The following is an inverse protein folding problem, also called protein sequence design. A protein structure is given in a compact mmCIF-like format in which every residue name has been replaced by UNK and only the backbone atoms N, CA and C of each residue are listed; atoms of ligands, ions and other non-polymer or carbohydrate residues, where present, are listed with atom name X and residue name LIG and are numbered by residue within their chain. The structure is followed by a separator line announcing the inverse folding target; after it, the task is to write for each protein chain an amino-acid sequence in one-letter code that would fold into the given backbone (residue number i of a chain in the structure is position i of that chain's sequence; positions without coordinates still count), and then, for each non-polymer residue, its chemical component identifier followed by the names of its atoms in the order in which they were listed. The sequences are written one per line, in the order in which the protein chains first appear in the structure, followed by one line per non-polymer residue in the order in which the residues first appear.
data_IF_786345178982
#
_entry.id   IF_786345178982
#
_cell.length_a   1.000
_cell.length_b   1.000
_cell.length_c   1.000
_cell.angle_alpha   90.00
_cell.angle_beta   90.00
_cell.angle_gamma   90.00
#
_symmetry.space_group_name_H-M   'P 1'
#
loop_
_entity.id
_entity.type
_entity.pdbx_description
1 polymer ?
#
# COMPACT_ATOMS: atom_id res chain seq x y z
N UNK A 1 -26.95 4.24 14.78
CA UNK A 1 -26.11 4.92 15.60
C UNK A 1 -25.01 5.12 14.87
N UNK A 2 -23.95 6.50 14.54
CA UNK A 2 -22.93 6.54 14.28
C UNK A 2 -22.07 5.00 14.50
N UNK A 3 -21.19 4.80 13.26
CA UNK A 3 -20.71 3.56 13.84
C UNK A 3 -19.03 4.04 14.41
N UNK A 4 -18.96 3.77 15.77
CA UNK A 4 -17.49 4.04 16.43
C UNK A 4 -16.42 3.66 15.19
N UNK A 5 -15.94 4.81 15.57
CA UNK A 5 -14.82 4.58 14.10
C UNK A 5 -13.66 4.06 14.77
N UNK A 6 -13.17 3.32 14.18
CA UNK A 6 -12.31 1.64 14.56
C UNK A 6 -11.14 2.19 15.20
N UNK A 7 -10.48 1.95 16.10
CA UNK A 7 -9.22 2.31 16.65
C UNK A 7 -7.63 2.79 15.70
N UNK A 8 -7.68 3.89 15.63
CA UNK A 8 -6.42 4.14 15.07
C UNK A 8 -5.26 4.88 16.20
N UNK A 9 -3.87 4.36 16.29
CA UNK A 9 -3.03 5.32 16.81
C UNK A 9 -1.67 6.26 16.05
N UNK A 10 -2.01 7.72 16.01
CA UNK A 10 -0.98 8.41 15.69
C UNK A 10 0.42 7.80 16.99
N UNK A 11 1.23 7.23 16.31
CA UNK A 11 2.85 6.63 16.47
C UNK A 11 3.73 7.84 16.76
N UNK A 12 3.66 8.56 15.57
CA UNK A 12 4.65 9.52 15.22
C UNK A 12 4.11 10.34 14.39
N UNK A 13 4.06 11.89 14.63
CA UNK A 13 3.66 13.35 14.57
C UNK A 13 4.79 14.28 13.89
N UNK A 14 5.04 14.61 12.97
CA UNK A 14 5.88 15.79 12.55
C UNK A 14 5.54 16.60 11.72
N UNK A 15 6.36 17.57 11.12
CA UNK A 15 5.92 18.62 9.82
C UNK A 15 5.73 18.08 8.75
N UNK A 16 6.52 16.38 8.33
CA UNK A 16 6.47 15.80 7.29
C UNK A 16 5.31 15.45 7.25
N UNK A 17 4.29 15.04 8.24
CA UNK A 17 3.18 13.89 8.26
C UNK A 17 3.07 13.11 9.75
N UNK A 18 2.53 12.27 9.72
CA UNK A 18 2.39 11.27 10.90
C UNK A 18 2.50 9.53 10.08
N UNK A 19 2.65 8.13 11.27
CA UNK A 19 2.84 7.20 11.10
C UNK A 19 1.06 7.05 12.22
N UNK A 20 0.62 6.28 11.13
CA UNK A 20 -0.71 5.80 11.58
C UNK A 20 -0.66 4.67 11.97
N UNK A 21 -1.04 3.79 12.66
CA UNK A 21 -0.95 2.36 13.57
C UNK A 21 -1.99 1.65 13.21
N UNK A 22 -2.61 0.99 12.95
CA UNK A 22 -4.51 0.38 12.72
C UNK A 22 -4.05 -1.15 13.19
N UNK A 23 -5.04 -2.15 13.58
CA UNK A 23 -5.18 -3.29 13.16
C UNK A 23 -5.57 -4.12 12.04
N UNK A 24 -6.68 -3.40 11.18
CA UNK A 24 -6.71 -3.68 9.82
C UNK A 24 -6.36 -2.78 8.79
N UNK A 25 -6.38 -2.88 7.81
CA UNK A 25 -6.49 -1.83 6.78
C UNK A 25 -8.02 -1.15 6.69
N UNK A 26 -8.73 -1.97 6.69
CA UNK A 26 -10.36 -1.71 6.34
C UNK A 26 -11.08 -0.94 7.66
N UNK A 27 -9.50 -0.69 8.27
CA UNK A 27 -9.91 0.81 9.40
C UNK A 27 -9.41 2.10 8.62
N UNK A 28 -9.21 1.96 7.95
CA UNK A 28 -8.63 3.21 6.81
C UNK A 28 -9.97 4.00 6.85
N UNK A 29 -9.92 5.41 6.67
CA UNK A 29 -11.38 6.38 7.20
C UNK A 29 -10.51 7.85 6.45
N UNK A 30 -11.79 8.85 6.63
CA UNK A 30 -11.62 9.66 6.25
C UNK A 30 -10.97 10.73 7.37
N UNK A 31 -10.24 10.08 8.34
CA UNK A 31 -9.40 10.85 9.26
C UNK A 31 -7.59 10.76 8.72
N UNK A 32 -7.55 9.55 7.67
CA UNK A 32 -6.18 9.82 7.13
C UNK A 32 -6.15 10.43 5.44
N UNK A 33 -4.85 10.69 5.45
CA UNK A 33 -4.83 11.53 4.30
C UNK A 33 -3.38 11.34 3.54
N UNK A 34 -3.04 12.34 2.67
CA UNK A 34 -1.96 12.16 1.85
C UNK A 34 -0.26 12.36 2.71
N UNK A 35 -0.33 13.12 4.12
CA UNK A 35 0.39 12.92 5.42
C UNK A 35 1.05 11.65 5.88
N UNK A 36 0.05 10.99 5.93
CA UNK A 36 0.21 9.83 6.36
C UNK A 36 0.74 8.42 6.21
N UNK A 37 1.20 7.97 6.82
CA UNK A 37 2.28 6.49 6.33
C UNK A 37 1.52 5.85 7.32
N UNK A 38 0.67 4.78 6.25
CA UNK A 38 -0.14 4.06 7.20
C UNK A 38 0.69 2.50 7.61
N UNK A 39 0.88 2.10 8.51
CA UNK A 39 1.14 0.84 9.25
C UNK A 39 -0.54 -0.27 9.10
N UNK A 40 -1.55 -1.37 8.68
CA UNK A 40 -2.26 -1.47 8.59
C UNK A 40 -1.71 -3.29 9.20
N UNK A 41 -1.84 -4.28 10.35
CA UNK A 41 -1.75 -5.37 10.38
C UNK A 41 -2.16 -6.09 9.81
N UNK A 42 -2.74 -6.19 8.82
CA UNK A 42 -3.52 -7.36 7.84
C UNK A 42 -2.80 -7.59 6.42
N UNK A 43 -3.72 -8.25 5.76
CA UNK A 43 -3.41 -8.71 4.45
C UNK A 43 -3.19 -7.75 3.45
N UNK A 44 -2.28 -7.63 2.94
CA UNK A 44 -1.39 -6.78 1.81
C UNK A 44 -2.27 -7.11 0.42
N UNK A 45 -3.52 -7.44 -0.21
CA UNK A 45 -3.96 -7.84 -1.42
C UNK A 45 -4.47 -6.49 -1.85
N UNK A 46 -4.52 -6.55 -3.52
CA UNK A 46 -4.97 -5.72 -4.15
C UNK A 46 -6.22 -5.08 -3.73
N UNK A 47 -7.41 -5.92 -3.56
CA UNK A 47 -8.87 -5.56 -3.19
C UNK A 47 -8.51 -4.49 -1.82
N UNK A 48 -8.20 -4.56 -0.94
CA UNK A 48 -8.04 -3.88 0.16
C UNK A 48 -7.43 -2.70 -0.33
N UNK A 49 -6.34 -2.52 -0.83
CA UNK A 49 -5.75 -0.99 -1.36
C UNK A 49 -6.16 -0.51 -1.79
N UNK A 50 -6.76 -1.01 -3.03
CA UNK A 50 -7.75 -0.22 -3.73
C UNK A 50 -9.13 0.14 -3.14
N UNK A 51 -9.82 -0.30 -2.20
CA UNK A 51 -10.94 -0.01 -1.64
C UNK A 51 -10.51 0.99 -0.80
N UNK A 52 -9.86 0.67 0.11
CA UNK A 52 -9.72 1.83 1.28
C UNK A 52 -8.22 2.66 1.54
N UNK A 53 -7.46 2.01 0.94
CA UNK A 53 -6.14 3.16 0.94
C UNK A 53 -6.02 4.51 0.12
N UNK A 54 -6.25 3.24 -1.52
CA UNK A 54 -6.07 5.04 -2.78
C UNK A 54 -6.80 5.61 -2.65
N UNK A 55 -8.19 5.46 -1.94
CA UNK A 55 -9.14 6.78 -1.90
C UNK A 55 -8.45 8.25 -0.90
N UNK A 56 -7.93 7.38 -0.15
CA UNK A 56 -6.74 8.81 1.23
C UNK A 56 -5.32 8.90 0.44
N UNK A 57 -5.15 8.19 -0.31
CA UNK A 57 -3.95 8.39 -0.89
C UNK A 57 -2.61 9.29 -0.15
N UNK A 58 -2.50 8.25 0.75
CA UNK A 58 -1.36 7.91 1.86
C UNK A 58 0.22 8.06 1.16
N UNK A 59 0.65 8.60 2.28
CA UNK A 59 2.61 8.86 1.98
C UNK A 59 3.21 7.77 2.09
N UNK A 60 2.25 6.79 2.40
CA UNK A 60 3.31 5.28 2.10
C UNK A 60 2.23 4.03 3.31
N UNK A 61 2.29 3.19 2.57
CA UNK A 61 1.94 1.55 3.25
C UNK A 61 2.19 0.57 3.98
N UNK A 62 2.66 0.38 4.93
CA UNK A 62 2.93 -1.26 5.57
C UNK A 62 1.85 -2.44 5.86
N UNK A 63 2.37 -3.46 5.44
CA UNK A 63 0.64 -4.35 5.78
C UNK A 63 1.69 -5.80 6.10
N UNK A 64 0.87 -6.95 6.04
CA UNK A 64 1.58 -8.36 6.51
C UNK A 64 1.51 -8.72 4.67
N UNK A 65 1.95 -9.92 4.35
CA UNK A 65 2.66 -10.96 3.49
C UNK A 65 1.31 -12.17 3.29
N UNK A 66 0.82 -12.22 4.71
CA UNK A 66 -0.20 -13.17 5.15
C UNK A 66 0.41 -14.48 4.41
N UNK A 67 1.54 -14.82 4.03
CA UNK A 67 2.37 -15.80 3.50
C UNK A 67 2.26 -16.46 1.89
N UNK A 68 2.00 -14.82 1.43
CA UNK A 68 2.29 -14.86 0.10
C UNK A 68 1.14 -15.36 -0.67
N UNK A 69 0.48 -16.60 -0.73
CA UNK A 69 -0.11 -17.33 -1.20
C UNK A 69 0.86 -17.69 -2.81
N UNK A 70 -0.29 -18.24 -3.47
CA UNK A 70 -0.18 -18.54 -5.09
C UNK A 70 -0.24 -17.34 -5.81
N UNK A 71 0.60 -17.30 -6.44
CA UNK A 71 0.92 -15.92 -7.19
C UNK A 71 1.55 -14.36 -6.84
N UNK A 72 1.85 -14.80 -5.05
CA UNK A 72 1.92 -13.47 -4.64
C UNK A 72 1.05 -12.54 -4.31
N UNK A 73 -0.54 -13.60 -4.12
CA UNK A 73 -1.76 -12.84 -4.19
C UNK A 73 -1.89 -11.93 -2.79
N UNK A 74 -0.78 -12.51 -1.86
CA UNK A 74 -0.91 -12.03 -0.14
C UNK A 74 -0.14 -10.96 -0.32
N UNK A 75 0.37 -10.12 -1.37
CA UNK A 75 1.06 -8.83 -1.90
C UNK A 75 0.83 -8.06 -2.59
N UNK A 76 -0.02 -8.30 -3.39
CA UNK A 76 -0.60 -8.13 -4.85
C UNK A 76 -0.81 -6.01 -4.39
N UNK A 77 -1.54 -5.86 -3.40
CA UNK A 77 -1.33 -4.40 -2.85
C UNK A 77 -0.06 -3.42 -3.05
N UNK A 78 0.99 -3.91 -3.09
CA UNK A 78 2.32 -3.23 -3.46
C UNK A 78 2.03 -3.17 -4.26
N UNK A 79 1.87 -3.78 -5.65
CA UNK A 79 1.69 -3.23 -7.11
C UNK A 79 1.07 -2.51 -7.34
N UNK A 80 -0.42 -2.15 -7.04
CA UNK A 80 -1.21 -1.53 -6.98
C UNK A 80 -1.14 -0.06 -6.50
N UNK A 81 -0.25 -0.29 -5.52
CA UNK A 81 0.25 1.10 -5.06
C UNK A 81 1.51 1.74 -5.85
N UNK A 82 2.15 1.08 -6.38
CA UNK A 82 3.18 1.50 -7.57
C UNK A 82 2.74 1.87 -8.43
N UNK A 83 2.02 1.73 -9.25
CA UNK A 83 1.04 2.15 -10.08
C UNK A 83 0.45 3.98 -9.62
N UNK A 84 0.58 4.41 -8.54
CA UNK A 84 0.25 5.44 -8.24
C UNK A 84 1.74 6.65 -7.49
N UNK A 85 2.57 5.74 -7.26
CA UNK A 85 3.62 6.47 -6.84
C UNK A 85 3.74 6.33 -5.28
N UNK A 86 3.29 4.91 -4.93
CA UNK A 86 2.94 5.29 -3.20
C UNK A 86 3.81 4.24 -2.73
N UNK A 87 4.84 4.22 -2.02
CA UNK A 87 5.64 3.42 -1.45
C UNK A 87 5.20 2.47 -0.76
N UNK A 88 5.09 0.95 -0.75
CA UNK A 88 4.68 0.01 -0.34
C UNK A 88 5.50 -1.14 0.32
N UNK A 89 5.62 -1.45 1.51
CA UNK A 89 6.41 -2.36 2.29
C UNK A 89 5.84 -4.05 2.75
N UNK A 90 5.88 -4.87 2.61
CA UNK A 90 5.13 -5.94 3.23
C UNK A 90 5.57 -6.96 3.98
N UNK A 91 5.22 -7.00 5.59
CA UNK A 91 6.13 -7.60 6.72
C UNK A 91 6.29 -8.99 6.31
N UNK A 92 7.03 -9.67 7.02
CA UNK A 92 6.78 -11.39 6.84
C UNK A 92 5.64 -11.89 7.86
N UNK A 93 5.37 -12.90 7.61
CA UNK A 93 4.35 -13.62 8.64
C UNK A 93 5.03 -13.72 9.68
N UNK A 94 5.98 -14.32 9.94
CA UNK A 94 6.69 -14.59 11.52
C UNK A 94 7.24 -13.71 12.35
N UNK A 95 7.36 -12.36 11.84
CA UNK A 95 8.04 -11.08 12.41
C UNK A 95 7.02 -10.61 13.38
N UNK A 96 5.63 -10.35 12.99
CA UNK A 96 4.55 -9.79 13.70
C UNK A 96 3.38 -10.50 13.55
N UNK A 97 2.35 -10.52 14.40
CA UNK A 97 1.16 -10.78 14.77
C UNK A 97 0.36 -9.97 13.90
N UNK A 98 -0.80 -11.04 13.03
CA UNK A 98 -1.68 -10.38 11.87
C UNK A 98 -2.66 -9.61 12.90
N UNK A 99 -3.22 -8.97 12.69
CA UNK A 99 -4.34 -8.06 13.54
C UNK A 99 -4.00 -7.38 15.01
N UNK A 100 -2.34 -7.03 14.86
CA UNK A 100 -2.22 -6.39 15.80
C UNK A 100 -0.49 -5.14 15.48
N UNK A 101 -1.29 -3.71 15.10
CA UNK A 101 -0.69 -2.80 14.55
C UNK A 101 0.11 -2.75 15.50
N UNK A 102 0.45 -2.57 16.76
CA UNK A 102 1.47 -2.15 17.56
C UNK A 102 2.82 -2.78 17.40
N UNK A 103 2.74 -4.20 17.84
CA UNK A 103 3.04 -5.81 17.44
C UNK A 103 4.11 -5.14 15.93
N UNK A 104 3.08 -5.10 14.89
CA UNK A 104 3.94 -4.56 13.40
C UNK A 104 4.83 -3.81 13.19
N UNK A 105 4.15 -2.10 13.95
CA UNK A 105 5.57 -1.19 13.95
C UNK A 105 6.40 -1.26 15.03
N UNK A 106 6.41 -2.81 15.62
CA UNK A 106 7.85 -2.29 16.92
C UNK A 106 8.71 -3.73 16.36
N UNK A 107 8.27 -4.58 16.04
CA UNK A 107 8.31 -5.95 15.74
C UNK A 107 8.27 -6.45 14.11
N UNK A 108 7.86 -6.10 13.25
CA UNK A 108 7.53 -6.19 12.20
C UNK A 108 9.12 -5.83 11.11
N UNK A 109 9.03 -7.09 10.13
CA UNK A 109 10.69 -7.14 9.23
C UNK A 109 9.57 -7.36 8.12
N UNK A 110 10.23 -6.11 6.99
CA UNK A 110 10.14 -6.14 5.91
C UNK A 110 10.81 -7.25 4.98
N UNK A 111 9.77 -8.01 4.55
CA UNK A 111 9.87 -9.34 3.41
C UNK A 111 10.04 -8.81 1.96
N UNK A 112 8.99 -7.70 1.50
CA UNK A 112 8.88 -7.11 -0.08
C UNK A 112 8.28 -6.01 0.28
N UNK A 113 8.90 -5.04 -0.55
CA UNK A 113 8.72 -4.04 -1.21
C UNK A 113 8.49 -3.69 -3.05
N UNK A 114 7.71 -2.59 -2.71
CA UNK A 114 7.55 -2.40 -3.91
C UNK A 114 8.17 -1.75 -5.29
N UNK A 115 8.94 -0.78 -6.00
CA UNK A 115 9.61 0.10 -6.83
C UNK A 115 9.47 1.27 -6.38
N UNK A 116 8.45 2.10 -5.12
CA UNK A 116 8.44 3.25 -5.19
C UNK A 116 9.44 2.96 -3.69
N UNK A 117 9.33 1.84 -3.23
CA UNK A 117 9.44 1.84 -1.42
C UNK A 117 11.15 1.59 -2.02
N UNK A 118 11.44 1.06 -2.75
CA UNK A 118 13.10 0.44 -3.01
C UNK A 118 13.37 2.18 -3.08
N UNK A 119 12.98 3.10 -4.12
CA UNK A 119 13.82 4.19 -4.09
C UNK A 119 13.78 4.69 -3.24
N UNK A 120 13.20 4.58 -1.94
CA UNK A 120 13.41 4.86 -0.80
C UNK A 120 15.09 4.76 0.75
N UNK A 121 15.39 3.41 -0.48
CA UNK A 121 16.27 2.73 0.31
C UNK A 121 15.62 1.26 1.25
N UNK A 122 14.25 1.13 1.06
CA UNK A 122 13.43 0.38 1.87
C UNK A 122 13.67 -0.48 1.34
N UNK A 123 14.46 -1.91 1.80
CA UNK A 123 14.75 -3.26 1.43
C UNK A 123 14.28 -4.45 2.66
N UNK A 124 13.84 -5.62 1.93
CA UNK A 124 14.00 -6.50 3.34
C UNK A 124 14.73 -6.59 4.21
N UNK A 125 14.14 -7.29 5.10
CA UNK A 125 14.94 -7.45 6.58
C UNK A 125 15.21 -6.19 7.55
N UNK A 126 14.58 -5.00 6.80
CA UNK A 126 14.51 -3.52 7.67
C UNK A 126 13.19 -3.73 8.55
N UNK A 127 13.60 -3.17 9.35
CA UNK A 127 12.03 -3.24 10.46
C UNK A 127 11.22 -2.31 10.01
N UNK A 128 10.04 -2.94 10.93
CA UNK A 128 8.93 -1.63 9.59
C UNK A 128 8.61 -0.32 10.49
N UNK A 129 9.16 -0.33 11.30
CA UNK A 129 8.88 1.23 12.04
C UNK A 129 10.09 2.24 11.66
N UNK A 130 11.30 1.98 11.21
CA UNK A 130 12.61 2.62 10.06
C UNK A 130 12.05 2.69 8.93
N UNK A 131 11.36 1.47 8.40
CA UNK A 131 10.33 1.79 6.79
C UNK A 131 9.77 2.80 6.85
N UNK A 132 8.45 2.96 7.76
CA UNK A 132 7.90 3.98 7.86
C UNK A 132 8.39 5.59 7.99
N UNK A 133 9.50 5.37 8.78
CA UNK A 133 10.12 6.83 9.06
C UNK A 133 10.89 6.90 7.61
N UNK A 134 11.02 6.21 6.84
CA UNK A 134 12.31 6.89 5.55
C UNK A 134 10.88 6.96 4.41
N UNK A 135 9.56 6.41 5.05
CA UNK A 135 8.50 7.01 4.04
C UNK A 135 7.85 8.11 4.28
N UNK A 136 7.95 8.45 5.69
CA UNK A 136 7.37 9.60 6.42
C UNK A 136 8.62 11.26 6.19
N UNK A 137 9.55 11.08 5.81
CA UNK A 137 10.11 12.51 5.55
C UNK A 137 10.62 11.91 3.94
N UNK A 138 10.61 11.32 2.97
CA UNK A 138 10.47 11.23 1.56
C UNK A 138 9.64 12.24 1.27
N UNK A 139 10.19 12.94 0.43
CA UNK A 139 9.33 13.44 -0.16
C UNK A 139 8.18 13.02 -1.37
N UNK A 140 7.04 12.86 -1.85
CA UNK A 140 5.93 12.08 -2.49
C UNK A 140 6.71 12.24 -3.81
N UNK A 141 6.59 10.59 -3.96
CA UNK A 141 6.99 10.26 -5.36
C UNK A 141 5.85 11.02 -6.09
N UNK A 142 6.11 11.40 -7.70
CA UNK A 142 5.57 11.31 -8.60
C UNK A 142 5.13 9.56 -8.91
N UNK A 143 3.48 9.58 -9.58
CA UNK A 143 2.82 8.01 -9.99
C UNK A 143 4.14 8.15 -11.06
N UNK A 144 4.22 6.46 -11.20
CA UNK A 144 4.29 5.70 -13.08
C UNK A 144 3.05 5.75 -13.57
N UNK A 145 3.06 5.98 -14.89
CA UNK A 145 1.97 5.98 -15.72
C UNK A 145 1.77 4.76 -15.62
N UNK A 146 0.83 4.17 -15.40
CA UNK A 146 0.26 2.87 -15.42
C UNK A 146 0.64 1.72 -14.88
N UNK A 147 -0.43 1.16 -14.08
CA UNK A 147 -0.25 -0.60 -14.02
C UNK A 147 0.64 -1.08 -15.38
N UNK A 148 0.93 -1.94 -15.35
CA UNK A 148 1.35 -3.11 -16.83
C UNK A 148 0.10 -3.37 -17.33
N UNK A 149 -0.34 -3.18 -18.38
CA UNK A 149 -1.07 -3.56 -19.36
C UNK A 149 -0.54 -4.12 -20.37
N UNK A 150 -1.09 -5.36 -21.11
CA UNK A 150 -0.36 -5.51 -22.23
C UNK A 150 -1.91 -5.34 -23.23
N UNK A 151 -1.52 -4.61 -24.97
CA UNK A 151 -2.52 -4.28 -25.83
C UNK A 151 -2.33 -5.47 -26.53
N UNK A 152 -3.55 -6.72 -26.33
CA UNK A 152 -3.41 -7.72 -27.08
C UNK A 152 -4.41 -7.96 -28.42
N UNK A 153 -4.81 -6.47 -28.70
CA UNK A 153 -5.36 -5.98 -29.88
C UNK A 153 -5.28 -4.56 -30.27
N UNK A 154 -5.01 -4.53 -31.14
CA UNK A 154 -5.38 -2.73 -31.73
C UNK A 154 -5.96 -3.29 -33.48
N UNK A 155 -7.27 -2.36 -33.13
CA UNK A 155 -7.97 -2.26 -34.46
C UNK A 155 -8.37 -0.61 -34.17
N UNK A 156 -9.19 -0.45 -35.33
CA UNK A 156 -9.66 0.97 -35.85
C UNK A 156 -11.22 1.29 -35.04
N UNK A 157 -11.52 0.75 -34.60
CA UNK A 157 -12.61 0.61 -33.38
C UNK A 157 -11.93 0.50 -31.68
N UNK A 158 -10.91 0.50 -31.38
CA UNK A 158 -10.29 0.86 -30.13
C UNK A 158 -9.20 -0.67 -30.04
N UNK A 159 -9.08 -0.47 -28.70
CA UNK A 159 -7.90 -1.34 -28.21
C UNK A 159 -8.16 -2.33 -26.89
N UNK A 160 -8.09 -4.01 -27.55
CA UNK A 160 -8.37 -4.69 -26.37
C UNK A 160 -7.06 -4.85 -25.26
N UNK A 161 -7.03 -4.51 -24.10
CA UNK A 161 -5.93 -4.53 -23.23
C UNK A 161 -6.12 -5.47 -22.29
N UNK A 162 -5.35 -6.30 -21.63
CA UNK A 162 -4.97 -7.22 -20.57
C UNK A 162 -4.51 -6.42 -19.45
N UNK A 163 -5.25 -6.82 -18.55
CA UNK A 163 -4.55 -5.68 -17.16
C UNK A 163 -4.47 -7.02 -16.14
N UNK A 164 -3.67 -6.43 -15.25
CA UNK A 164 -3.63 -8.17 -13.99
C UNK A 164 -4.51 -7.78 -13.21
N UNK A 165 -5.13 -6.58 -12.60
CA UNK A 165 -6.81 -6.40 -11.94
C UNK A 165 -7.66 -5.44 -12.77
N UNK A 166 -8.64 -5.03 -12.61
CA UNK A 166 -9.36 -4.34 -12.65
C UNK A 166 -9.17 -3.00 -12.05
N UNK A 167 -8.48 -2.58 -11.12
CA UNK A 167 -8.19 -1.93 -9.87
C UNK A 167 -7.10 -0.96 -10.62
N UNK A 168 -6.66 -1.22 -11.73
CA UNK A 168 -5.77 -0.59 -13.32
C UNK A 168 -6.14 -0.21 -13.80
N UNK A 169 -7.69 0.22 -13.76
CA UNK A 169 -8.57 0.91 -15.06
C UNK A 169 -8.84 1.71 -14.31
N UNK A 170 -7.75 2.97 -15.17
CA UNK A 170 -7.97 4.39 -15.05
C UNK A 170 -8.78 5.33 -16.08
N UNK A 171 -9.08 6.74 -16.28
CA UNK A 171 -9.21 7.48 -17.29
C UNK A 171 -8.46 7.69 -18.23
N UNK A 172 -6.76 7.18 -18.23
CA UNK A 172 -6.30 6.82 -19.85
C UNK A 172 -6.52 6.14 -20.53
N UNK A 173 -7.56 5.04 -20.23
CA UNK A 173 -8.04 4.12 -20.83
C UNK A 173 -9.37 4.88 -21.63
N UNK A 174 -10.01 5.69 -21.04
CA UNK A 174 -11.38 6.31 -21.56
C UNK A 174 -11.12 6.22 -23.02
N UNK A 175 -12.21 5.92 -23.61
CA UNK A 175 -12.16 5.42 -25.80
C UNK A 175 -11.62 4.49 -26.23
N UNK A 176 -10.99 3.07 -25.28
CA UNK A 176 -10.79 1.90 -25.38
C UNK A 176 -11.95 0.67 -25.36
#
# INVERSE_FOLDING_TARGET
MPESAHPQAVTVESADGRIVVMDSMTYVDGRNGPGDVLIAASYFGSMPVCHWVLPVRPKGVIAQEAGGGKNMAGVSGLWALDGHGIPGAATTTASCRISDGADMYVNGIIAQVNASAERLNIKPGMGAGAAAELMLHAARLEAEPGGSYDVVYEGAHGRIMALGSTSFISNAYAGD
#
